data_IF_847484961863
#
_entry.id   IF_847484961863
#
_cell.length_a   1.000
_cell.length_b   1.000
_cell.length_c   1.000
_cell.angle_alpha   90.00
_cell.angle_beta   90.00
_cell.angle_gamma   90.00
#
_symmetry.space_group_name_H-M   'P 1'
#
loop_
_entity.id
_entity.type
_entity.pdbx_description
1 polymer ?
#
# COMPACT_ATOMS: atom_id res chain seq x y z
N UNK A 1 13.37 1.84 -4.69
CA UNK A 1 13.51 1.59 -2.78
C UNK A 1 14.28 2.48 -2.64
N UNK A 2 13.97 2.62 -1.77
CA UNK A 2 14.81 3.07 -0.52
C UNK A 2 15.73 2.16 0.43
N UNK A 3 16.86 2.55 0.63
CA UNK A 3 17.88 1.70 1.35
C UNK A 3 17.87 1.47 2.63
N UNK A 4 17.89 0.42 2.75
CA UNK A 4 17.77 -0.17 4.07
C UNK A 4 19.06 -0.23 4.74
N UNK A 5 19.57 0.42 5.87
CA UNK A 5 20.74 0.67 6.66
C UNK A 5 21.02 -0.09 7.65
N UNK A 6 20.89 -1.76 7.04
CA UNK A 6 21.82 -2.92 7.96
C UNK A 6 23.62 -2.29 8.18
N UNK A 7 23.93 -1.80 7.77
CA UNK A 7 25.64 -1.85 7.94
C UNK A 7 25.81 -0.28 7.36
N UNK A 8 26.10 0.40 8.33
CA UNK A 8 26.09 1.99 8.52
C UNK A 8 26.94 2.31 7.28
N UNK A 9 27.28 3.13 7.08
CA UNK A 9 27.81 3.77 6.27
C UNK A 9 29.54 4.19 6.51
N UNK A 10 30.59 3.73 6.08
CA UNK A 10 32.13 3.66 5.93
C UNK A 10 32.03 2.69 7.52
N UNK A 11 31.52 1.53 7.72
CA UNK A 11 32.00 0.78 8.73
C UNK A 11 33.48 0.10 8.72
N UNK A 12 33.83 0.38 7.49
CA UNK A 12 35.43 -0.85 7.39
C UNK A 12 36.23 0.15 6.83
N UNK A 13 35.81 1.81 6.96
CA UNK A 13 36.37 3.08 6.61
C UNK A 13 36.82 3.74 7.31
N UNK A 14 37.80 4.61 7.01
CA UNK A 14 38.62 5.77 7.79
C UNK A 14 37.49 6.53 8.33
N UNK A 15 37.82 6.57 9.68
CA UNK A 15 36.37 7.16 11.00
C UNK A 15 37.32 8.34 11.67
N UNK A 16 36.78 9.34 11.84
CA UNK A 16 37.58 9.93 13.22
C UNK A 16 36.55 10.54 13.95
N UNK A 17 36.11 10.66 14.98
CA UNK A 17 34.93 10.79 15.69
C UNK A 17 34.84 12.85 15.70
N UNK A 18 33.84 13.40 15.75
CA UNK A 18 33.77 14.37 15.38
C UNK A 18 32.86 14.89 16.92
N UNK A 19 33.26 15.94 17.28
CA UNK A 19 33.10 16.55 18.34
C UNK A 19 31.85 17.29 18.45
N UNK A 20 30.79 17.51 19.67
CA UNK A 20 29.58 18.22 19.62
C UNK A 20 29.76 19.62 19.35
N UNK A 21 30.96 20.26 20.78
CA UNK A 21 31.39 21.05 21.15
C UNK A 21 32.05 22.27 19.96
N UNK A 22 31.64 23.52 19.42
CA UNK A 22 31.97 24.41 18.84
C UNK A 22 33.51 24.13 18.94
N UNK A 23 34.41 23.80 18.24
CA UNK A 23 36.09 23.79 17.83
C UNK A 23 36.61 25.29 17.80
N UNK A 24 37.93 25.96 18.80
CA UNK A 24 38.24 27.60 18.44
C UNK A 24 39.31 27.30 17.25
N UNK A 25 39.51 26.35 17.02
CA UNK A 25 40.43 25.81 15.51
C UNK A 25 39.51 26.44 14.46
N UNK A 26 38.10 26.47 14.26
CA UNK A 26 37.35 26.42 13.27
C UNK A 26 36.91 25.01 12.87
N UNK A 27 37.39 23.82 13.55
CA UNK A 27 36.93 22.23 12.81
C UNK A 27 35.70 22.20 12.85
N UNK A 28 35.16 21.20 12.33
CA UNK A 28 34.13 20.27 12.12
C UNK A 28 33.16 20.00 13.84
N UNK A 29 32.45 20.57 14.15
CA UNK A 29 31.59 19.90 15.06
C UNK A 29 30.24 19.68 15.06
N UNK A 30 29.55 18.94 15.65
CA UNK A 30 28.21 18.40 15.88
C UNK A 30 27.57 19.58 16.30
N UNK A 31 27.95 20.84 17.14
CA UNK A 31 27.24 22.00 16.69
C UNK A 31 27.05 22.82 15.68
N UNK A 32 28.18 23.37 15.32
CA UNK A 32 28.69 24.06 14.00
C UNK A 32 28.08 23.97 13.02
N UNK A 33 28.69 22.65 12.89
CA UNK A 33 29.06 21.77 11.50
C UNK A 33 30.38 22.46 10.71
N UNK A 34 30.29 22.15 9.41
CA UNK A 34 31.42 23.03 8.65
C UNK A 34 31.21 24.62 8.34
N UNK A 35 32.29 25.29 8.95
CA UNK A 35 32.45 26.52 9.59
C UNK A 35 32.38 27.64 8.23
N UNK A 36 32.86 28.39 8.17
CA UNK A 36 33.25 29.49 7.41
C UNK A 36 34.62 29.30 6.56
N UNK A 37 35.87 28.93 6.94
CA UNK A 37 36.68 28.44 6.63
C UNK A 37 36.53 27.16 6.16
N UNK A 38 35.69 26.55 5.61
CA UNK A 38 35.83 25.18 4.63
C UNK A 38 35.19 25.87 3.28
N UNK A 39 34.54 26.92 2.82
CA UNK A 39 33.93 28.06 1.55
C UNK A 39 35.22 29.01 1.05
N UNK A 40 36.24 29.05 2.07
CA UNK A 40 37.51 29.69 1.36
C UNK A 40 37.93 28.96 -0.12
N UNK A 41 38.82 29.84 -0.76
CA UNK A 41 39.36 29.38 -1.91
C UNK A 41 40.56 28.88 -1.52
N UNK A 42 40.83 27.76 -1.51
CA UNK A 42 41.81 26.57 -1.33
C UNK A 42 43.05 27.03 -2.52
N UNK A 43 42.92 27.55 -2.99
CA UNK A 43 44.38 27.90 -3.94
C UNK A 43 44.94 29.13 -3.38
N UNK A 44 44.14 30.28 -2.77
CA UNK A 44 44.42 31.72 -2.56
C UNK A 44 44.50 31.90 -1.08
N UNK A 45 44.07 31.20 -0.23
CA UNK A 45 43.59 31.28 1.30
C UNK A 45 44.14 30.39 2.13
N UNK A 46 45.41 30.68 2.65
CA UNK A 46 46.26 29.61 3.78
C UNK A 46 45.00 29.21 5.06
N UNK A 47 44.43 30.24 4.86
CA UNK A 47 43.49 29.52 6.43
C UNK A 47 42.26 28.94 5.71
N UNK A 48 42.26 28.61 4.55
CA UNK A 48 40.93 27.58 4.36
C UNK A 48 40.88 26.08 4.49
N UNK A 49 39.98 25.33 4.62
CA UNK A 49 40.07 24.30 5.34
C UNK A 49 39.55 23.24 3.84
N UNK A 50 40.04 22.13 4.49
CA UNK A 50 39.60 20.88 3.36
C UNK A 50 37.93 19.91 4.05
N UNK A 51 37.30 19.58 3.41
CA UNK A 51 36.49 18.92 3.99
C UNK A 51 37.06 17.52 3.97
N UNK A 52 37.07 17.26 5.46
CA UNK A 52 37.94 15.85 5.68
C UNK A 52 37.27 14.44 5.41
N UNK A 53 38.08 13.85 4.66
CA UNK A 53 37.18 12.79 4.00
C UNK A 53 37.06 11.67 5.15
N UNK A 54 37.53 11.41 6.43
CA UNK A 54 37.20 10.40 7.58
C UNK A 54 36.45 10.91 8.78
N UNK A 55 36.14 12.74 8.49
CA UNK A 55 35.01 13.22 9.08
C UNK A 55 33.77 13.29 8.56
N UNK A 56 33.53 13.65 6.87
CA UNK A 56 32.66 13.11 6.30
C UNK A 56 31.83 11.23 6.15
N UNK A 57 32.85 10.67 6.39
CA UNK A 57 32.60 9.21 7.21
C UNK A 57 31.65 9.23 8.25
N UNK A 58 32.65 9.89 8.98
CA UNK A 58 32.30 9.71 10.59
C UNK A 58 30.55 10.00 10.65
N UNK A 59 30.42 11.32 9.58
CA UNK A 59 29.34 12.28 9.92
C UNK A 59 27.95 11.04 8.77
N UNK A 60 28.57 10.41 7.82
CA UNK A 60 27.30 9.63 7.15
C UNK A 60 27.51 8.09 7.93
N UNK A 61 28.38 7.52 8.87
CA UNK A 61 28.60 6.81 9.71
C UNK A 61 27.24 6.71 10.77
N UNK A 62 27.57 7.51 11.40
CA UNK A 62 26.52 8.42 12.53
C UNK A 62 25.03 8.33 12.37
N UNK A 63 24.71 9.33 11.03
CA UNK A 63 23.85 9.03 10.42
C UNK A 63 23.35 7.62 9.83
N UNK A 64 23.55 7.29 9.32
CA UNK A 64 23.20 5.64 8.57
C UNK A 64 22.96 4.82 9.77
N UNK A 65 24.02 4.66 10.81
CA UNK A 65 23.40 4.16 11.81
C UNK A 65 22.47 3.99 12.70
N UNK A 66 22.11 5.48 12.44
CA UNK A 66 20.93 6.27 13.54
C UNK A 66 19.40 5.82 13.09
N UNK A 67 19.39 6.07 11.66
CA UNK A 67 18.83 5.38 10.50
C UNK A 67 18.23 4.04 10.78
N UNK A 68 19.36 3.26 10.59
CA UNK A 68 19.45 1.54 10.70
C UNK A 68 19.18 0.91 12.06
N UNK A 69 18.88 2.13 12.73
CA UNK A 69 18.71 1.66 14.42
C UNK A 69 16.91 1.67 14.34
N UNK A 70 16.87 2.90 14.00
CA UNK A 70 15.12 3.25 14.17
C UNK A 70 14.46 2.08 13.19
N UNK A 71 15.00 2.01 11.35
CA UNK A 71 14.54 0.89 10.62
C UNK A 71 14.26 -0.58 11.38
N UNK A 72 15.35 -0.71 12.13
CA UNK A 72 15.63 -2.14 12.66
C UNK A 72 14.68 -2.29 13.48
N UNK A 73 14.10 -1.60 15.03
CA UNK A 73 13.49 -1.52 15.84
C UNK A 73 12.21 -0.69 15.81
N UNK A 74 11.91 -0.02 14.79
CA UNK A 74 10.61 1.33 14.70
C UNK A 74 10.58 2.32 15.76
N UNK A 75 11.54 2.15 16.63
CA UNK A 75 11.90 3.51 17.82
C UNK A 75 13.61 3.71 17.72
N UNK A 76 14.06 4.55 19.12
CA UNK A 76 15.44 4.95 19.28
C UNK A 76 16.07 3.79 19.90
N UNK A 77 16.78 3.02 20.20
CA UNK A 77 17.47 2.37 21.10
C UNK A 77 17.80 3.70 21.97
N UNK A 78 17.63 3.17 23.46
CA UNK A 78 17.79 3.95 24.63
C UNK A 78 19.23 4.57 25.04
N UNK A 79 20.09 5.34 25.03
CA UNK A 79 21.26 5.52 25.45
C UNK A 79 21.19 6.48 26.43
N UNK A 80 22.45 6.80 27.09
CA UNK A 80 22.65 7.35 28.27
C UNK A 80 22.89 8.83 27.85
N UNK A 81 23.49 9.36 26.83
CA UNK A 81 23.88 10.67 25.97
C UNK A 81 22.22 11.00 25.22
N UNK A 82 21.93 10.39 25.15
CA UNK A 82 20.11 10.50 24.85
C UNK A 82 19.11 11.95 25.86
N UNK A 83 19.70 11.57 27.21
CA UNK A 83 19.31 11.95 28.51
C UNK A 83 19.01 13.61 28.33
N UNK A 84 18.23 14.27 28.68
CA UNK A 84 16.90 13.68 29.45
C UNK A 84 15.53 13.50 28.45
N UNK A 85 15.13 12.23 28.24
CA UNK A 85 13.95 11.84 27.94
C UNK A 85 12.58 12.63 27.81
N UNK A 86 11.81 13.41 27.03
CA UNK A 86 10.42 13.80 27.21
C UNK A 86 9.75 13.13 27.47
N UNK A 87 8.34 13.56 28.04
CA UNK A 87 7.31 12.57 28.28
C UNK A 87 6.75 12.04 27.07
N UNK A 88 6.46 10.94 27.02
CA UNK A 88 5.59 10.42 26.07
C UNK A 88 6.59 9.76 24.96
N UNK A 89 8.00 9.93 24.88
CA UNK A 89 9.05 9.61 24.07
C UNK A 89 9.04 8.16 24.21
N UNK A 90 9.32 7.47 23.35
CA UNK A 90 9.59 6.07 23.20
C UNK A 90 11.04 5.63 22.83
N UNK A 91 11.48 4.55 23.56
CA UNK A 91 13.04 4.18 23.04
C UNK A 91 12.80 2.77 23.48
N UNK A 92 13.17 1.80 22.39
CA UNK A 92 14.03 0.42 23.04
C UNK A 92 14.98 0.21 23.50
N UNK A 93 14.95 -0.93 24.29
CA UNK A 93 16.40 -1.26 25.36
C UNK A 93 15.72 -2.45 26.25
N UNK A 94 16.74 -3.10 26.03
CA UNK A 94 16.47 -4.61 27.08
C UNK A 94 15.87 -5.71 26.29
N UNK A 95 15.47 -6.05 24.76
CA UNK A 95 14.37 -6.07 24.40
C UNK A 95 12.69 -5.64 24.16
N UNK A 96 12.79 -4.90 24.90
CA UNK A 96 11.37 -3.81 24.67
C UNK A 96 11.10 -2.67 24.71
N UNK A 97 10.04 -1.92 24.53
CA UNK A 97 9.29 -0.99 24.20
C UNK A 97 8.98 0.19 25.50
N UNK A 98 9.70 0.89 25.36
CA UNK A 98 9.52 1.75 26.85
C UNK A 98 8.65 3.03 26.53
N UNK A 99 7.79 3.87 27.21
CA UNK A 99 7.25 4.74 27.07
C UNK A 99 7.97 5.28 28.45
N UNK A 100 8.39 7.07 27.99
CA UNK A 100 8.45 7.76 29.02
C UNK A 100 7.34 8.06 29.58
N UNK A 101 7.10 8.55 31.20
CA UNK A 101 6.44 8.99 31.76
C UNK A 101 6.18 9.91 32.27
N UNK A 102 7.05 10.95 32.50
CA UNK A 102 7.67 12.13 33.54
C UNK A 102 8.30 12.60 32.32
N UNK A 103 8.16 14.21 32.63
CA UNK A 103 9.82 15.48 31.92
C UNK A 103 10.48 14.94 31.90
N UNK A 104 11.80 15.32 31.69
CA UNK A 104 12.92 15.68 31.71
C UNK A 104 13.58 14.09 32.22
N UNK A 105 13.32 12.89 31.84
CA UNK A 105 13.20 11.44 32.67
C UNK A 105 15.46 11.06 31.80
N UNK A 106 15.97 11.37 32.96
CA UNK A 106 17.07 10.89 33.23
C UNK A 106 17.19 9.34 33.62
N UNK A 107 16.36 8.62 34.08
CA UNK A 107 16.43 6.94 34.60
C UNK A 107 16.51 5.98 32.87
N UNK A 108 17.53 4.86 33.66
CA UNK A 108 17.03 3.79 32.95
C UNK A 108 16.02 3.05 33.12
N UNK A 109 15.53 2.56 31.58
CA UNK A 109 13.93 2.31 31.76
C UNK A 109 13.90 1.02 32.23
N UNK A 110 13.02 0.90 33.38
CA UNK A 110 12.28 -0.29 33.98
C UNK A 110 10.95 0.04 34.85
N UNK A 111 10.53 -1.29 34.60
CA UNK A 111 9.23 -1.10 35.15
C UNK A 111 8.79 0.05 36.28
N UNK A 112 7.71 0.88 36.42
CA UNK A 112 7.79 2.12 37.69
C UNK A 112 7.14 3.12 37.31
N UNK A 113 7.44 4.12 37.82
CA UNK A 113 6.51 5.78 37.94
C UNK A 113 7.01 6.11 36.84
N UNK A 114 8.48 6.02 36.36
CA UNK A 114 8.86 6.87 35.32
C UNK A 114 9.19 6.09 34.00
N UNK A 115 8.94 5.05 33.58
CA UNK A 115 8.36 4.38 32.23
C UNK A 115 7.48 3.43 32.49
N UNK A 116 6.62 3.39 31.22
CA UNK A 116 5.68 2.58 30.95
C UNK A 116 6.19 1.20 29.68
N UNK A 117 6.13 0.11 29.98
CA UNK A 117 6.32 -1.13 29.19
C UNK A 117 5.56 -0.89 27.98
N UNK A 118 5.81 -1.06 26.52
CA UNK A 118 4.62 -1.22 25.74
C UNK A 118 4.52 -2.40 25.21
N UNK A 119 3.43 -3.21 25.53
CA UNK A 119 3.72 -4.97 25.53
C UNK A 119 2.86 -4.88 23.97
N UNK A 120 3.23 -5.67 23.02
CA UNK A 120 2.44 -6.50 22.05
C UNK A 120 1.42 -7.03 22.34
N UNK A 121 1.23 -7.99 23.33
CA UNK A 121 0.41 -8.81 24.00
C UNK A 121 -0.51 -7.92 25.23
N UNK A 122 -1.49 -7.58 25.02
CA UNK A 122 -2.03 -7.06 26.57
C UNK A 122 -2.88 -8.48 26.71
N UNK A 123 -2.49 -8.58 28.58
CA UNK A 123 -3.32 -9.89 28.74
C UNK A 123 -4.36 -9.52 29.57
N UNK A 124 -5.50 -10.11 29.69
CA UNK A 124 -7.29 -9.89 30.27
C UNK A 124 -6.80 -8.93 31.82
N UNK A 125 -5.86 -9.48 32.61
CA UNK A 125 -5.66 -8.80 33.46
C UNK A 125 -4.91 -7.07 33.63
N UNK A 126 -4.77 -7.72 32.39
CA UNK A 126 -3.73 -5.81 32.37
C UNK A 126 -5.09 -4.74 31.92
N UNK A 127 -5.91 -5.36 31.58
CA UNK A 127 -7.31 -4.20 30.60
C UNK A 127 -8.33 -4.29 31.92
N UNK A 128 -8.10 -5.04 33.12
CA UNK A 128 -9.01 -5.18 33.53
C UNK A 128 -10.55 -5.70 32.97
N UNK A 129 -10.80 -6.50 32.21
CA UNK A 129 -10.97 -7.39 31.25
C UNK A 129 -11.01 -8.77 31.93
N UNK A 130 -12.23 -9.27 32.32
CA UNK A 130 -12.07 -10.82 33.11
C UNK A 130 -11.56 -11.80 31.33
N UNK A 131 -11.05 -12.58 31.75
CA UNK A 131 -10.79 -13.77 30.97
C UNK A 131 -12.29 -14.66 30.29
N UNK A 132 -12.17 -15.62 29.86
CA UNK A 132 -13.28 -16.64 29.64
C UNK A 132 -14.06 -16.89 31.05
N UNK A 133 -12.77 -17.89 31.61
CA UNK A 133 -12.97 -18.63 32.74
C UNK A 133 -13.10 -17.86 34.06
N UNK A 134 -12.84 -16.37 34.13
CA UNK A 134 -13.58 -15.55 34.93
C UNK A 134 -15.20 -15.07 34.61
N UNK A 135 -15.20 -14.99 33.57
CA UNK A 135 -16.45 -14.60 33.17
C UNK A 135 -17.68 -15.62 33.48
N UNK A 136 -16.59 -17.20 32.99
CA UNK A 136 -17.88 -18.02 33.59
C UNK A 136 -18.21 -18.69 35.18
N UNK A 137 -17.18 -17.89 35.43
CA UNK A 137 -17.26 -18.38 36.99
C UNK A 137 -17.79 -16.75 37.83
N UNK A 138 -17.99 -15.81 37.31
CA UNK A 138 -18.10 -14.10 37.96
C UNK A 138 -19.65 -14.50 37.49
N UNK A 139 -19.82 -14.82 36.18
CA UNK A 139 -21.32 -13.71 35.51
C UNK A 139 -22.20 -14.72 35.10
N UNK A 140 -21.91 -16.03 35.02
CA UNK A 140 -23.09 -16.89 34.69
C UNK A 140 -23.29 -17.74 36.32
N UNK A 141 -24.05 -18.13 36.65
CA UNK A 141 -23.96 -19.47 37.73
C UNK A 141 -23.75 -20.47 36.68
N UNK A 142 -22.88 -21.40 36.95
CA UNK A 142 -23.02 -22.79 36.93
C UNK A 142 -23.45 -23.11 37.54
N UNK A 143 -25.14 -22.92 37.38
CA UNK A 143 -26.37 -23.85 37.89
C UNK A 143 -25.85 -25.32 37.66
N UNK A 144 -25.69 -26.06 38.93
CA UNK A 144 -25.37 -27.56 39.39
C UNK A 144 -26.28 -28.28 38.30
N UNK A 145 -26.38 -28.68 36.71
CA UNK A 145 -26.99 -29.30 35.61
C UNK A 145 -26.59 -31.32 36.60
N UNK A 146 -27.02 -31.76 37.36
CA UNK A 146 -27.12 -32.80 37.48
C UNK A 146 -27.38 -33.85 36.13
N UNK A 147 -26.30 -34.67 36.14
CA UNK A 147 -26.35 -35.36 34.84
C UNK A 147 -27.47 -36.15 34.44
N UNK A 148 -27.77 -35.73 32.96
CA UNK A 148 -28.98 -36.49 32.72
C UNK A 148 -29.03 -38.44 33.26
N UNK A 149 -29.79 -38.60 33.81
CA UNK A 149 -29.88 -39.99 34.53
C UNK A 149 -30.35 -39.64 36.59
N UNK A 150 -30.08 -38.77 37.25
CA UNK A 150 -30.05 -38.88 38.74
C UNK A 150 -31.81 -38.35 38.89
N UNK A 151 -32.82 -39.75 38.45
CA UNK A 151 -34.20 -39.09 39.25
C UNK A 151 -33.84 -40.75 40.09
N UNK A 152 -34.57 -40.83 41.58
CA UNK A 152 -34.44 -41.53 42.52
C UNK A 152 -34.91 -42.98 41.88
N UNK A 153 -34.57 -44.09 41.66
CA UNK A 153 -35.27 -45.58 41.42
C UNK A 153 -36.29 -45.69 42.20
N UNK A 154 -37.50 -46.23 41.93
CA UNK A 154 -38.44 -47.20 42.42
C UNK A 154 -38.21 -47.42 43.56
N UNK A 155 -37.19 -48.14 43.75
CA UNK A 155 -36.58 -49.07 45.11
C UNK A 155 -35.97 -48.46 46.20
N UNK A 156 -35.49 -47.06 45.60
CA UNK A 156 -34.93 -45.78 46.38
C UNK A 156 -35.79 -45.49 47.15
N UNK A 157 -36.96 -44.69 46.48
CA UNK A 157 -38.46 -44.24 47.15
C UNK A 157 -38.88 -45.35 48.12
N UNK A 158 -39.10 -46.37 48.10
CA UNK A 158 -39.57 -47.22 48.64
C UNK A 158 -39.16 -47.61 49.97
N UNK A 159 -37.55 -47.19 50.16
CA UNK A 159 -37.30 -47.88 51.34
C UNK A 159 -36.96 -46.56 52.48
N UNK A 160 -36.86 -45.09 52.02
CA UNK A 160 -36.63 -44.31 52.65
C UNK A 160 -38.02 -43.65 53.30
N UNK A 161 -38.97 -43.47 52.60
CA UNK A 161 -40.71 -43.35 53.09
C UNK A 161 -41.30 -44.21 53.40
N UNK A 162 -42.22 -44.53 54.36
CA UNK A 162 -42.76 -45.25 55.57
C UNK A 162 -43.83 -46.25 54.47
N UNK A 163 -43.51 -47.99 54.66
CA UNK A 163 -44.90 -48.74 53.84
C UNK A 163 -45.76 -48.67 54.21
N UNK A 164 -46.81 -48.70 52.86
CA UNK A 164 -47.84 -48.45 53.34
C UNK A 164 -49.20 -50.20 53.80
N UNK A 165 -49.04 -50.07 55.14
CA UNK A 165 -49.80 -50.56 55.76
C UNK A 165 -49.69 -51.23 57.53
N UNK A 166 -50.07 -50.34 58.12
CA UNK A 166 -50.45 -50.37 59.54
C UNK A 166 -50.83 -49.06 60.16
N UNK A 167 -52.52 -48.83 60.30
CA UNK A 167 -53.05 -48.64 61.53
C UNK A 167 -54.23 -49.29 62.06
N UNK A 168 -54.47 -50.10 62.99
CA UNK A 168 -55.52 -50.93 63.57
C UNK A 168 -55.08 -50.09 64.69
N UNK A 169 -55.89 -49.40 65.94
CA UNK A 169 -56.54 -48.89 67.22
C UNK A 169 -57.14 -49.60 67.77
N UNK A 170 -57.49 -50.62 68.52
CA UNK A 170 -58.16 -51.37 68.89
C UNK A 170 -59.44 -50.58 70.35
N UNK A 171 -60.35 -50.57 70.18
CA UNK A 171 -61.92 -50.68 70.69
C UNK A 171 -62.09 -49.28 71.02
N UNK A 172 -63.46 -48.85 70.55
CA UNK A 172 -64.10 -48.12 71.65
C UNK A 172 -65.82 -48.54 70.71
N UNK A 173 -66.62 -48.54 71.76
CA UNK A 173 -67.80 -49.52 71.42
C UNK A 173 -69.22 -48.38 71.67
N UNK A 174 -70.08 -48.44 70.78
CA UNK A 174 -71.34 -47.69 70.35
C UNK A 174 -72.55 -48.98 70.34
N UNK A 175 -73.39 -48.75 71.22
CA UNK A 175 -74.81 -50.36 71.02
C UNK A 175 -75.49 -50.29 69.79
N UNK A 176 -76.18 -51.39 69.31
CA UNK A 176 -76.65 -51.79 68.13
C UNK A 176 -77.67 -51.72 68.30
N UNK A 177 -78.32 -50.15 68.21
CA UNK A 177 -79.91 -50.30 67.98
C UNK A 177 -80.42 -49.00 67.05
N UNK A 178 -78.73 -48.20 66.20
CA UNK A 178 -79.71 -47.17 65.31
C UNK A 178 -78.48 -46.80 63.65
N UNK A 179 -78.44 -48.54 63.01
CA UNK A 179 -77.74 -48.27 62.16
C UNK A 179 -78.25 -49.05 60.93
N UNK A 180 -78.53 -48.33 59.74
CA UNK A 180 -79.23 -49.11 59.08
C UNK A 180 -78.69 -50.22 58.12
N UNK A 181 -78.85 -51.22 57.39
CA UNK A 181 -78.11 -52.58 56.55
C UNK A 181 -77.68 -51.86 55.78
N UNK A 182 -76.71 -52.11 54.85
CA UNK A 182 -76.65 -51.59 54.09
C UNK A 182 -77.55 -52.14 52.54
N UNK A 183 -78.25 -53.04 52.57
CA UNK A 183 -79.04 -53.33 51.73
C UNK A 183 -80.49 -51.84 51.94
N UNK A 184 -80.45 -51.42 52.76
CA UNK A 184 -81.70 -50.30 53.57
C UNK A 184 -80.76 -48.92 52.84
N UNK A 185 -79.39 -48.67 52.73
CA UNK A 185 -78.68 -47.49 52.08
C UNK A 185 -78.65 -47.40 50.51
N UNK A 186 -78.53 -48.61 49.89
CA UNK A 186 -78.41 -48.57 48.97
C UNK A 186 -79.52 -48.36 47.93
N UNK A 187 -81.29 -48.55 48.63
CA UNK A 187 -82.14 -48.01 48.18
C UNK A 187 -82.68 -46.80 47.93
N UNK A 188 -82.25 -46.14 48.91
CA UNK A 188 -82.61 -44.82 49.58
C UNK A 188 -81.77 -43.67 48.79
N UNK A 189 -81.05 -43.67 47.80
CA UNK A 189 -79.98 -42.71 47.82
C UNK A 189 -79.70 -42.64 46.31
N UNK A 190 -79.98 -42.06 45.06
CA UNK A 190 -79.33 -41.95 43.86
C UNK A 190 -77.82 -41.34 44.04
N UNK A 191 -77.07 -42.17 43.09
CA UNK A 191 -75.56 -41.38 43.20
C UNK A 191 -75.63 -39.96 42.62
N UNK A 192 -75.76 -39.01 43.14
CA UNK A 192 -75.62 -37.74 42.71
C UNK A 192 -74.70 -37.73 41.79
N UNK A 193 -74.78 -36.92 40.79
CA UNK A 193 -73.58 -35.91 39.96
C UNK A 193 -73.03 -36.09 38.84
N UNK A 194 -73.57 -36.49 37.62
CA UNK A 194 -73.07 -36.29 36.55
C UNK A 194 -71.17 -35.75 36.19
N UNK A 195 -71.02 -37.05 35.90
CA UNK A 195 -70.46 -37.44 34.22
C UNK A 195 -69.33 -35.82 33.88
N UNK A 196 -67.59 -36.42 34.06
CA UNK A 196 -66.67 -35.60 32.91
C UNK A 196 -66.09 -36.29 33.06
N UNK A 197 -65.38 -36.76 31.86
CA UNK A 197 -64.23 -38.01 31.57
C UNK A 197 -63.24 -37.64 32.36
N UNK A 198 -61.92 -38.88 32.64
CA UNK A 198 -61.06 -38.57 32.99
C UNK A 198 -59.98 -37.41 31.83
N UNK A 199 -59.72 -36.83 32.00
CA UNK A 199 -58.39 -36.44 31.53
C UNK A 199 -57.27 -35.80 32.15
N UNK A 200 -56.20 -35.39 31.66
CA UNK A 200 -55.22 -34.17 32.68
C UNK A 200 -55.77 -33.03 32.91
N UNK A 201 -56.17 -33.38 34.15
CA UNK A 201 -56.45 -31.80 34.52
C UNK A 201 -55.00 -31.15 34.87
N UNK A 202 -54.88 -30.27 34.61
CA UNK A 202 -53.78 -28.68 35.14
C UNK A 202 -54.29 -28.66 37.28
N UNK A 203 -53.73 -29.15 38.33
CA UNK A 203 -53.92 -28.63 39.78
C UNK A 203 -53.69 -27.24 39.68
N UNK A 204 -54.56 -26.57 40.72
CA UNK A 204 -54.45 -25.23 41.22
C UNK A 204 -52.59 -24.80 41.47
N UNK A 205 -51.95 -25.84 41.93
CA UNK A 205 -50.66 -25.63 42.23
C UNK A 205 -49.77 -26.00 40.84
N UNK A 206 -50.50 -26.42 39.33
CA UNK A 206 -49.79 -26.20 38.36
C UNK A 206 -50.20 -24.77 37.50
N UNK A 207 -51.20 -24.65 37.68
CA UNK A 207 -52.25 -23.51 37.21
C UNK A 207 -51.34 -21.91 37.49
N UNK A 208 -50.58 -22.62 38.88
CA UNK A 208 -50.14 -20.85 39.98
C UNK A 208 -48.93 -21.06 39.48
N UNK A 209 -47.83 -22.10 38.79
CA UNK A 209 -46.83 -21.87 38.54
C UNK A 209 -46.45 -20.98 36.48
N UNK A 210 -48.04 -20.54 36.38
CA UNK A 210 -47.97 -20.33 34.63
C UNK A 210 -47.92 -18.53 35.03
N UNK A 211 -47.21 -18.17 34.13
CA UNK A 211 -46.79 -16.90 34.13
C UNK A 211 -48.22 -16.10 34.03
N UNK A 212 -48.86 -15.17 34.52
CA UNK A 212 -49.87 -14.68 34.82
C UNK A 212 -49.76 -13.41 32.86
N UNK A 213 -51.17 -14.00 31.96
CA UNK A 213 -51.10 -13.46 30.81
C UNK A 213 -50.55 -11.99 30.65
N UNK A 214 -51.86 -11.19 32.08
CA UNK A 214 -51.42 -9.75 32.06
C UNK A 214 -50.04 -9.39 32.45
N UNK A 215 -49.67 -9.86 32.62
CA UNK A 215 -47.82 -9.88 33.08
C UNK A 215 -46.64 -9.76 32.02
N UNK A 216 -47.29 -10.50 30.78
CA UNK A 216 -47.00 -10.54 29.54
C UNK A 216 -46.87 -9.18 28.22
N UNK A 217 -46.08 -8.25 28.35
CA UNK A 217 -46.16 -7.27 27.53
C UNK A 217 -45.45 -7.17 26.05
N UNK A 218 -46.15 -6.46 25.65
CA UNK A 218 -45.14 -6.48 23.51
C UNK A 218 -44.65 -5.55 23.64
N UNK A 219 -43.96 -4.60 24.66
CA UNK A 219 -43.18 -3.41 24.13
C UNK A 219 -41.65 -3.82 25.58
N UNK A 220 -40.82 -2.50 24.67
CA UNK A 220 -39.36 -2.70 25.61
C UNK A 220 -39.52 -1.89 27.04
N UNK A 221 -38.94 -1.98 28.21
CA UNK A 221 -39.35 -1.34 29.01
C UNK A 221 -37.93 -1.51 30.12
N UNK A 222 -38.40 -1.40 31.83
CA UNK A 222 -37.52 -1.82 32.47
C UNK A 222 -38.00 -2.17 33.43
N UNK A 223 -38.85 -2.69 33.52
CA UNK A 223 -40.02 -3.45 34.60
C UNK A 223 -39.84 -4.80 35.19
N UNK A 224 -39.81 -4.30 36.43
CA UNK A 224 -39.46 -5.65 37.33
C UNK A 224 -40.29 -6.83 37.73
N UNK A 225 -41.16 -6.34 36.89
CA UNK A 225 -42.82 -7.43 37.59
C UNK A 225 -43.31 -7.95 35.97
N UNK A 226 -43.34 -7.40 35.03
CA UNK A 226 -43.68 -8.10 33.70
C UNK A 226 -42.38 -8.44 32.60
N UNK A 227 -42.90 -9.83 32.33
CA UNK A 227 -42.21 -10.31 31.08
C UNK A 227 -42.29 -9.71 29.63
N UNK A 228 -41.39 -9.72 28.66
CA UNK A 228 -41.40 -9.52 27.73
C UNK A 228 -41.81 -10.59 27.06
N UNK A 229 -42.59 -10.70 25.55
CA UNK A 229 -43.28 -11.94 24.59
C UNK A 229 -42.38 -12.09 23.83
N UNK A 230 -41.85 -13.08 23.67
CA UNK A 230 -40.85 -13.74 22.42
C UNK A 230 -41.24 -12.39 21.58
N UNK A 231 -42.13 -12.68 20.83
CA UNK A 231 -42.71 -11.37 19.95
C UNK A 231 -41.90 -10.19 20.05
N UNK A 232 -42.39 -9.02 21.29
CA UNK A 232 -41.32 -7.91 21.35
C UNK A 232 -39.95 -8.47 21.92
N UNK A 233 -39.74 -9.28 22.21
CA UNK A 233 -37.66 -9.59 21.97
C UNK A 233 -37.28 -9.82 20.61
N UNK A 234 -37.94 -10.35 19.70
CA UNK A 234 -37.64 -10.17 18.62
C UNK A 234 -37.71 -9.15 17.59
N UNK A 235 -38.45 -8.61 18.09
CA UNK A 235 -38.84 -7.33 17.25
C UNK A 235 -38.06 -6.01 17.91
N UNK A 236 -37.89 -6.10 19.13
CA UNK A 236 -36.65 -5.17 20.06
C UNK A 236 -35.14 -5.57 19.51
N UNK A 237 -34.97 -6.90 19.66
CA UNK A 237 -33.83 -7.11 18.88
C UNK A 237 -33.52 -7.02 17.22
N UNK A 238 -34.72 -7.07 16.60
CA UNK A 238 -34.35 -6.84 14.79
C UNK A 238 -34.31 -4.74 14.61
N UNK A 239 -34.90 -4.42 15.69
CA UNK A 239 -34.52 -3.01 15.44
C UNK A 239 -33.34 -2.90 15.75
N UNK A 240 -32.91 -3.41 16.92
CA UNK A 240 -31.41 -3.20 17.56
C UNK A 240 -30.02 -3.19 16.80
N UNK A 241 -30.14 -4.32 16.14
CA UNK A 241 -29.32 -5.03 15.42
C UNK A 241 -29.68 -4.92 13.56
N UNK A 242 -30.60 -3.66 13.54
CA UNK A 242 -30.63 -3.61 12.24
C UNK A 242 -29.57 -2.86 10.80
N UNK A 243 -29.49 -3.92 10.20
CA UNK A 243 -28.40 -3.76 8.89
C UNK A 243 -28.63 -2.28 8.19
N UNK A 244 -29.69 -2.32 8.20
CA UNK A 244 -30.00 -1.52 7.04
C UNK A 244 -29.60 0.26 8.03
N UNK A 245 -29.48 0.22 9.28
CA UNK A 245 -29.24 1.62 10.20
C UNK A 245 -27.75 1.54 10.17
N UNK A 246 -27.22 0.52 10.69
CA UNK A 246 -25.59 0.23 10.49
C UNK A 246 -24.96 0.86 8.87
N UNK A 247 -25.33 0.08 8.06
CA UNK A 247 -25.29 -0.33 6.49
C UNK A 247 -26.35 0.27 5.72
N UNK A 248 -26.63 1.44 5.38
CA UNK A 248 -27.70 1.97 4.75
C UNK A 248 -27.29 1.71 3.07
N UNK A 249 -28.26 1.25 2.44
CA UNK A 249 -28.31 1.81 0.76
C UNK A 249 -27.33 2.54 0.48
N UNK A 250 -26.57 2.14 -0.53
CA UNK A 250 -25.45 3.44 -1.22
C UNK A 250 -24.31 3.66 -0.38
N UNK A 251 -24.24 2.88 0.89
CA UNK A 251 -22.74 2.81 1.76
C UNK A 251 -21.88 2.20 1.28
N UNK A 252 -20.69 2.58 1.39
CA UNK A 252 -19.12 2.16 1.08
C UNK A 252 -18.80 1.33 2.51
N UNK A 253 -18.23 -0.20 2.48
CA UNK A 253 -17.25 -0.71 3.26
C UNK A 253 -15.85 -1.00 2.52
N UNK A 254 -14.71 -1.18 3.50
CA UNK A 254 -13.72 -1.68 2.91
C UNK A 254 -13.41 -2.99 3.48
N UNK A 255 -12.60 -3.74 2.77
CA UNK A 255 -11.63 -4.98 3.39
C UNK A 255 -10.77 -5.04 3.42
N UNK A 256 -10.00 -5.03 4.43
CA UNK A 256 -8.54 -5.51 4.47
C UNK A 256 -8.23 -6.96 4.44
N UNK A 257 -9.09 -7.50 4.10
CA UNK A 257 -9.27 -9.24 3.56
C UNK A 257 -10.23 -9.51 2.38
N UNK A 258 -9.82 -10.41 1.74
CA UNK A 258 -10.79 -11.17 1.15
C UNK A 258 -12.08 -11.66 1.47
N UNK A 259 -12.96 -10.48 1.73
CA UNK A 259 -14.15 -10.86 2.38
C UNK A 259 -15.32 -10.04 1.33
N UNK A 260 -16.16 -10.80 1.00
CA UNK A 260 -17.65 -10.72 0.14
C UNK A 260 -18.75 -10.49 0.99
N UNK A 261 -19.14 -9.16 1.19
CA UNK A 261 -20.33 -8.72 1.92
C UNK A 261 -21.61 -9.18 1.62
N UNK A 262 -21.52 -9.80 0.50
CA UNK A 262 -22.78 -10.61 0.15
C UNK A 262 -23.16 -12.06 1.06
N UNK A 263 -21.88 -12.39 1.56
CA UNK A 263 -22.10 -13.86 2.37
C UNK A 263 -21.91 -13.42 4.05
N UNK A 264 -21.48 -12.61 4.43
CA UNK A 264 -21.19 -11.87 5.78
C UNK A 264 -22.87 -11.15 6.31
N UNK A 265 -22.96 -10.63 5.51
CA UNK A 265 -24.48 -10.01 5.67
C UNK A 265 -26.18 -10.41 4.87
N UNK A 266 -26.24 -11.54 5.11
CA UNK A 266 -27.80 -12.50 4.82
C UNK A 266 -28.49 -11.78 4.45
N UNK A 267 -29.43 -11.65 3.55
CA UNK A 267 -30.43 -10.61 3.10
C UNK A 267 -30.23 -9.36 2.20
N UNK A 268 -29.05 -8.77 2.19
CA UNK A 268 -28.56 -7.57 1.88
C UNK A 268 -27.84 -8.51 0.34
N UNK A 269 -27.58 -6.92 -0.60
CA UNK A 269 -26.93 -6.99 -1.97
C UNK A 269 -25.68 -6.08 -1.99
N UNK A 270 -24.42 -6.50 -2.43
CA UNK A 270 -23.22 -5.56 -1.98
C UNK A 270 -23.01 -5.53 -3.86
N UNK A 271 -22.62 -4.31 -4.55
CA UNK A 271 -21.37 -4.69 -5.56
C UNK A 271 -20.24 -3.89 -5.49
N UNK A 272 -19.19 -4.46 -5.98
CA UNK A 272 -18.17 -4.59 -5.68
C UNK A 272 -17.50 -3.04 -6.64
N UNK A 273 -16.54 -2.88 -6.24
CA UNK A 273 -16.39 -1.11 -6.47
C UNK A 273 -15.39 -1.02 -8.28
N UNK A 274 -14.33 -2.52 -7.86
CA UNK A 274 -13.97 -2.33 -9.37
C UNK A 274 -12.01 -2.18 -8.33
N UNK A 275 -10.73 -2.67 -9.32
CA UNK A 275 -9.91 -2.54 -8.68
C UNK A 275 -8.59 -1.43 -9.30
N UNK A 276 -8.09 -1.18 -8.83
CA UNK A 276 -6.87 -0.24 -9.25
C UNK A 276 -7.17 1.50 -9.27
N UNK A 277 -8.06 1.52 -8.33
CA UNK A 277 -8.80 2.88 -8.45
C UNK A 277 -8.62 3.57 -7.02
N UNK A 278 -8.61 5.04 -7.30
CA UNK A 278 -8.23 5.97 -6.08
C UNK A 278 -9.61 6.44 -5.69
N UNK A 279 -10.20 6.97 -5.11
CA UNK A 279 -11.32 7.31 -4.58
C UNK A 279 -11.41 8.66 -4.54
N UNK A 280 -12.18 9.61 -5.33
CA UNK A 280 -12.40 10.62 -5.42
C UNK A 280 -14.04 11.98 -5.20
N UNK A 281 -14.42 12.42 -4.95
CA UNK A 281 -15.50 12.62 -4.30
C UNK A 281 -16.20 13.30 -5.44
N UNK A 282 -17.70 12.86 -5.38
CA UNK A 282 -18.42 13.07 -6.48
C UNK A 282 -18.74 14.51 -6.48
N UNK A 283 -19.62 15.08 -7.57
CA UNK A 283 -20.12 17.03 -7.34
C UNK A 283 -21.22 16.80 -6.31
N UNK A 284 -21.44 17.97 -5.89
CA UNK A 284 -22.31 17.99 -5.06
C UNK A 284 -23.93 17.82 -5.33
N UNK A 285 -23.92 17.77 -6.86
CA UNK A 285 -25.11 16.95 -7.24
C UNK A 285 -25.42 15.42 -7.70
N UNK A 286 -24.58 14.89 -6.88
CA UNK A 286 -24.48 13.44 -7.21
C UNK A 286 -24.83 13.09 -8.70
N UNK A 287 -24.65 13.64 -9.59
CA UNK A 287 -24.62 13.66 -10.99
C UNK A 287 -23.52 12.16 -11.05
N UNK A 288 -22.30 12.62 -11.30
CA UNK A 288 -21.44 11.72 -11.13
C UNK A 288 -20.93 10.57 -10.23
N UNK A 289 -21.81 10.42 -9.32
CA UNK A 289 -21.56 9.07 -8.22
C UNK A 289 -21.34 7.83 -9.37
N UNK A 290 -20.48 6.50 -8.99
CA UNK A 290 -19.81 5.72 -9.44
C UNK A 290 -19.25 6.13 -11.03
N UNK A 291 -18.83 6.91 -11.62
CA UNK A 291 -18.17 7.31 -12.34
C UNK A 291 -16.54 7.23 -12.41
N UNK A 292 -16.59 6.67 -13.56
CA UNK A 292 -14.69 5.99 -13.41
C UNK A 292 -13.93 6.89 -14.43
N UNK A 293 -12.41 7.19 -14.07
CA UNK A 293 -11.40 7.30 -15.20
C UNK A 293 -10.16 7.76 -14.56
N UNK A 294 -8.95 7.73 -15.62
CA UNK A 294 -7.86 7.85 -15.12
C UNK A 294 -7.14 6.94 -15.80
N UNK A 295 -5.75 6.68 -15.82
CA UNK A 295 -4.90 5.27 -16.05
C UNK A 295 -3.71 5.53 -15.37
N UNK A 296 -3.21 4.04 -15.49
CA UNK A 296 -1.64 4.20 -14.12
C UNK A 296 -0.93 4.53 -15.20
N UNK A 297 -0.89 4.54 -16.34
CA UNK A 297 0.06 4.90 -17.29
C UNK A 297 -0.25 5.71 -18.45
N UNK A 298 0.62 7.01 -19.06
CA UNK A 298 0.71 7.98 -20.04
C UNK A 298 1.17 7.85 -21.23
N UNK A 299 1.37 7.35 -22.12
CA UNK A 299 2.36 7.36 -23.44
C UNK A 299 2.35 9.42 -23.89
N UNK A 300 3.40 9.92 -23.84
CA UNK A 300 3.52 10.88 -24.24
C UNK A 300 3.81 11.52 -25.89
N UNK A 301 3.06 11.84 -26.37
CA UNK A 301 2.96 11.86 -27.64
C UNK A 301 3.23 13.34 -28.08
N UNK A 302 3.94 13.74 -29.56
CA UNK A 302 4.15 15.16 -29.80
C UNK A 302 3.86 16.52 -29.27
N UNK A 303 2.21 15.93 -29.30
CA UNK A 303 1.72 17.21 -28.74
C UNK A 303 1.44 17.41 -27.33
N UNK A 304 2.25 16.75 -26.09
CA UNK A 304 2.49 16.74 -25.01
C UNK A 304 3.65 17.38 -24.59
N UNK A 305 4.63 17.66 -25.97
CA UNK A 305 6.21 17.92 -25.44
C UNK A 305 5.55 19.50 -25.84
N UNK A 306 7.07 20.22 -25.24
CA UNK A 306 6.74 21.79 -25.54
C UNK A 306 7.49 21.69 -26.57
N UNK A 307 7.41 22.96 -27.43
CA UNK A 307 7.52 23.32 -28.18
C UNK A 307 9.33 23.62 -28.18
N UNK A 308 10.07 22.68 -29.21
CA UNK A 308 11.53 22.84 -28.96
C UNK A 308 12.12 22.90 -30.62
N UNK A 309 13.26 23.34 -31.00
CA UNK A 309 13.90 23.11 -32.56
C UNK A 309 15.71 22.63 -32.05
N UNK A 310 16.16 21.89 -32.89
CA UNK A 310 17.51 21.80 -33.02
C UNK A 310 17.93 22.14 -34.36
N UNK A 311 18.96 23.03 -34.25
CA UNK A 311 19.44 23.51 -35.89
C UNK A 311 20.79 23.54 -35.17
N UNK A 312 21.55 22.96 -36.37
CA UNK A 312 23.13 22.81 -36.97
C UNK A 312 23.74 23.50 -37.86
N UNK A 313 24.32 23.86 -38.05
CA UNK A 313 24.27 24.87 -39.63
C UNK A 313 25.95 25.23 -39.15
N UNK A 314 26.90 24.71 -40.20
CA UNK A 314 28.64 24.80 -40.34
C UNK A 314 28.64 25.55 -42.15
N UNK A 315 29.99 26.15 -41.76
CA UNK A 315 30.43 26.44 -42.91
C UNK A 315 32.08 26.41 -42.91
N UNK A 316 32.29 25.72 -43.93
CA UNK A 316 33.85 25.71 -43.98
C UNK A 316 34.91 26.84 -44.12
N UNK A 317 35.99 26.94 -43.62
CA UNK A 317 36.76 27.83 -43.61
C UNK A 317 37.04 27.71 -45.65
N UNK A 318 37.26 29.00 -46.56
CA UNK A 318 37.15 29.39 -47.46
C UNK A 318 38.91 28.80 -47.68
N UNK A 319 39.32 28.35 -48.85
CA UNK A 319 39.98 27.59 -48.88
C UNK A 319 40.83 27.76 -50.58
N UNK A 320 41.41 28.74 -51.25
CA UNK A 320 41.51 28.88 -52.73
C UNK A 320 42.39 27.56 -53.36
N UNK A 321 42.04 26.07 -53.96
CA UNK A 321 42.74 25.59 -54.92
C UNK A 321 43.45 26.23 -55.53
N UNK A 322 43.38 27.19 -56.03
CA UNK A 322 44.28 28.31 -57.05
C UNK A 322 44.50 27.40 -58.41
N UNK A 323 45.34 27.86 -59.19
CA UNK A 323 45.39 27.24 -60.41
C UNK A 323 45.84 25.75 -60.55
N UNK A 324 45.43 25.25 -61.71
CA UNK A 324 45.40 23.57 -61.63
C UNK A 324 46.41 23.34 -62.93
N UNK A 325 46.92 22.01 -63.33
CA UNK A 325 47.79 22.47 -64.50
C UNK A 325 46.99 20.80 -65.07
N UNK A 326 47.03 20.44 -66.12
CA UNK A 326 46.94 19.12 -66.58
C UNK A 326 48.44 18.17 -66.75
N UNK A 327 48.61 17.04 -66.67
CA UNK A 327 49.53 16.73 -67.31
C UNK A 327 50.10 17.07 -69.00
N UNK A 328 51.18 16.63 -68.96
CA UNK A 328 51.83 16.85 -70.59
C UNK A 328 51.82 15.56 -71.24
N UNK A 329 51.22 14.46 -70.85
CA UNK A 329 51.61 13.12 -71.38
C UNK A 329 50.29 12.81 -72.49
N UNK A 330 50.79 12.26 -73.54
CA UNK A 330 49.30 11.87 -74.57
C UNK A 330 49.65 12.45 -75.96
N UNK A 331 51.14 12.97 -76.31
CA UNK A 331 51.76 13.72 -77.56
C UNK A 331 51.22 12.81 -78.75
N UNK A 332 49.77 13.75 -79.23
CA UNK A 332 49.75 13.09 -80.20
C UNK A 332 49.29 13.95 -81.47
N UNK A 333 49.73 13.44 -82.79
CA UNK A 333 49.95 14.26 -84.05
C UNK A 333 48.86 13.96 -85.08
N UNK A 334 47.63 14.83 -85.68
CA UNK A 334 46.92 14.76 -86.61
C UNK A 334 47.75 14.47 -88.22
N UNK A 335 47.10 13.54 -88.54
CA UNK A 335 47.62 13.77 -90.27
C UNK A 335 46.47 13.77 -91.18
N UNK A 336 46.48 15.12 -91.41
CA UNK A 336 45.65 15.53 -92.74
C UNK A 336 45.94 15.06 -93.65
N UNK A 337 45.10 13.94 -95.04
CA UNK A 337 45.39 13.51 -96.22
C UNK A 337 44.93 14.68 -96.75
N UNK A 338 45.76 15.35 -97.54
CA UNK A 338 45.06 16.17 -98.96
C UNK A 338 44.83 15.17 -99.89
N UNK A 339 43.80 15.23 -100.06
CA UNK A 339 43.15 14.82 -101.57
C UNK A 339 42.73 15.30 -102.65
N UNK A 340 43.44 16.31 -102.92
CA UNK A 340 44.09 16.41 -104.13
C UNK A 340 45.12 16.87 -104.57
N UNK A 341 45.64 16.53 -105.88
CA UNK A 341 47.01 17.43 -106.06
C UNK A 341 47.06 18.33 -107.02
N UNK A 342 48.25 19.12 -106.27
CA UNK A 342 47.72 20.77 -107.54
C UNK A 342 46.88 21.50 -106.76
N UNK A 343 47.84 22.75 -106.16
CA UNK A 343 47.34 23.72 -105.80
C UNK A 343 48.14 24.51 -104.44
N UNK A 344 48.75 25.40 -104.66
CA UNK A 344 49.07 26.56 -104.09
C UNK A 344 48.22 27.02 -103.15
N UNK A 345 47.50 26.54 -102.20
CA UNK A 345 46.39 27.39 -100.98
C UNK A 345 47.36 26.77 -99.70
N UNK A 346 47.79 27.47 -98.98
CA UNK A 346 48.13 27.58 -97.70
C UNK A 346 47.01 27.39 -96.98
N UNK A 347 46.86 26.92 -95.84
CA UNK A 347 45.23 27.33 -95.35
C UNK A 347 45.74 28.30 -94.43
N UNK A 348 46.98 28.85 -93.68
CA UNK A 348 47.63 29.85 -93.00
C UNK A 348 48.83 30.24 -93.80
N UNK A 349 48.85 31.32 -93.77
CA UNK A 349 49.74 32.16 -94.05
C UNK A 349 51.02 32.46 -93.90
N UNK A 350 51.73 31.00 -93.33
CA UNK A 350 52.86 30.84 -92.94
C UNK A 350 54.38 31.21 -94.30
N UNK A 351 54.80 31.50 -94.73
CA UNK A 351 55.56 31.28 -95.61
C UNK A 351 56.43 30.16 -95.07
N UNK A 352 56.85 29.20 -96.69
CA UNK A 352 57.38 27.81 -96.17
C UNK A 352 59.08 28.74 -96.67
N UNK A 353 59.65 27.94 -95.88
CA UNK A 353 61.45 28.64 -96.52
C UNK A 353 61.37 27.75 -97.71
N UNK A 354 61.95 28.26 -99.06
CA UNK A 354 62.25 27.55 -99.91
C UNK A 354 63.46 26.37 -99.96
N UNK A 355 62.58 25.35 -100.53
CA UNK A 355 63.97 24.19 -100.64
C UNK A 355 63.40 22.86 -100.98
N UNK A 356 62.10 22.28 -101.28
CA UNK A 356 61.71 20.97 -101.56
C UNK A 356 60.73 20.47 -102.78
N UNK A 357 60.94 20.01 -103.31
CA UNK A 357 60.47 19.52 -104.69
C UNK A 357 59.00 18.68 -104.43
N UNK A 358 57.67 18.66 -104.76
CA UNK A 358 56.72 18.39 -104.48
C UNK A 358 56.05 17.56 -105.39
N UNK A 359 56.49 16.35 -105.62
CA UNK A 359 55.51 15.42 -106.80
C UNK A 359 55.39 13.66 -105.79
N UNK A 360 55.83 14.09 -104.47
CA UNK A 360 55.25 12.62 -103.93
C UNK A 360 53.98 13.17 -103.08
N UNK A 361 53.17 11.89 -103.26
CA UNK A 361 51.90 12.16 -102.02
C UNK A 361 52.37 11.76 -100.82
N UNK A 362 52.53 13.06 -99.94
CA UNK A 362 53.28 13.26 -98.70
C UNK A 362 52.16 13.18 -97.72
N UNK A 363 51.53 12.19 -97.37
CA UNK A 363 51.04 12.53 -96.02
C UNK A 363 51.70 13.19 -94.93
N UNK A 364 52.60 14.12 -94.90
CA UNK A 364 53.40 14.57 -93.85
C UNK A 364 52.11 15.35 -92.59
N UNK A 365 52.95 13.47 -91.62
CA UNK A 365 52.74 14.33 -90.33
C UNK A 365 52.66 15.66 -89.80
N UNK A 366 51.58 16.69 -89.48
CA UNK A 366 52.14 18.23 -89.03
C UNK A 366 52.77 18.15 -87.99
N UNK A 367 53.80 19.10 -87.86
CA UNK A 367 54.86 19.40 -87.05
C UNK A 367 54.34 18.86 -85.34
N UNK A 368 55.25 18.72 -84.98
CA UNK A 368 55.26 18.15 -83.35
C UNK A 368 55.15 19.51 -82.85
N UNK A 369 54.03 20.18 -82.16
CA UNK A 369 53.75 21.56 -81.70
C UNK A 369 53.98 21.55 -79.96
N UNK A 370 54.60 19.97 -80.03
CA UNK A 370 55.05 19.06 -78.24
C UNK A 370 54.36 19.28 -77.34
N UNK A 371 54.57 18.98 -76.11
CA UNK A 371 53.69 18.67 -75.19
C UNK A 371 53.03 19.79 -74.46
N UNK A 372 52.09 19.99 -74.43
CA UNK A 372 51.95 21.26 -73.93
C UNK A 372 50.73 20.73 -72.60
N UNK A 373 50.19 21.87 -71.76
CA UNK A 373 49.58 21.81 -70.90
C UNK A 373 48.42 22.55 -70.97
N UNK A 374 47.22 22.44 -70.18
CA UNK A 374 46.07 23.57 -69.90
C UNK A 374 45.77 23.95 -68.69
N UNK A 375 45.57 24.97 -68.01
CA UNK A 375 45.64 25.37 -66.52
C UNK A 375 43.92 25.79 -66.22
N UNK A 376 43.32 25.27 -65.41
CA UNK A 376 42.01 25.37 -65.04
C UNK A 376 42.04 26.41 -63.78
N UNK A 377 41.69 27.40 -63.62
CA UNK A 377 41.52 28.27 -62.27
C UNK A 377 40.09 27.41 -61.54
N UNK A 378 40.28 26.88 -60.34
CA UNK A 378 39.18 26.91 -59.27
C UNK A 378 38.97 27.91 -58.48
N UNK A 379 39.86 28.86 -58.13
CA UNK A 379 39.40 29.54 -57.21
C UNK A 379 39.01 29.36 -55.70
N UNK A 380 38.81 30.29 -54.56
CA UNK A 380 38.36 30.41 -53.46
C UNK A 380 36.81 30.03 -53.41
N UNK A 381 36.49 28.86 -52.43
CA UNK A 381 35.01 28.40 -52.17
C UNK A 381 35.04 27.94 -51.16
N UNK A 382 33.52 27.69 -50.67
CA UNK A 382 32.77 27.08 -48.93
C UNK A 382 31.84 26.67 -49.47
N UNK A 383 32.07 25.69 -48.17
CA UNK A 383 30.59 24.53 -48.45
C UNK A 383 30.00 24.89 -46.92
N UNK A 384 28.76 24.61 -47.46
CA UNK A 384 27.48 24.79 -46.28
C UNK A 384 27.17 23.36 -46.09
N UNK A 385 26.83 23.16 -45.04
CA UNK A 385 26.24 21.82 -44.76
C UNK A 385 24.92 22.05 -43.69
N UNK A 386 24.06 21.16 -43.14
CA UNK A 386 23.04 21.21 -42.58
C UNK A 386 22.30 19.98 -42.19
N UNK A 387 21.64 19.81 -41.21
CA UNK A 387 21.12 18.46 -41.29
C UNK A 387 20.43 18.56 -40.03
N UNK A 388 19.53 17.14 -39.31
CA UNK A 388 18.73 17.11 -38.41
C UNK A 388 19.46 16.39 -37.77
N UNK A 389 19.25 15.99 -36.43
CA UNK A 389 19.55 15.06 -35.12
C UNK A 389 18.87 14.29 -35.58
N UNK A 390 19.28 12.86 -35.12
CA UNK A 390 18.15 11.42 -34.84
C UNK A 390 16.99 11.65 -33.82
N UNK A 391 15.97 10.49 -33.90
CA UNK A 391 15.36 10.84 -32.83
C UNK A 391 15.57 10.02 -31.63
N UNK A 392 15.19 10.92 -30.17
CA UNK A 392 15.84 10.45 -28.70
C UNK A 392 14.28 10.12 -28.18
N UNK A 393 14.70 9.37 -26.96
CA UNK A 393 13.34 8.63 -26.45
C UNK A 393 12.79 7.46 -27.40
N UNK A 394 12.51 5.82 -26.64
CA UNK A 394 11.86 4.98 -26.43
C UNK A 394 10.42 4.94 -26.63
N UNK A 395 10.32 5.57 -26.24
CA UNK A 395 8.42 5.23 -25.98
C UNK A 395 8.08 4.84 -24.99
N UNK A 396 8.60 4.07 -23.91
CA UNK A 396 8.42 3.98 -22.64
C UNK A 396 6.98 4.83 -22.23
N UNK A 397 6.22 3.77 -21.50
CA UNK A 397 5.41 4.41 -21.19
C UNK A 397 5.68 4.74 -19.83
N UNK A 398 5.22 5.98 -19.23
CA UNK A 398 5.40 7.36 -17.85
C UNK A 398 4.45 6.86 -16.75
N UNK A 399 4.72 5.83 -15.73
CA UNK A 399 3.73 5.43 -14.64
C UNK A 399 3.56 6.52 -13.54
N UNK A 400 2.67 7.04 -13.72
CA UNK A 400 1.71 8.04 -12.77
C UNK A 400 1.11 7.51 -11.32
N UNK A 401 1.36 6.04 -11.35
CA UNK A 401 0.48 5.02 -9.83
C UNK A 401 1.71 5.78 -8.89
N UNK A 402 0.46 6.57 -7.54
CA UNK A 402 0.48 6.93 -6.70
C UNK A 402 0.76 5.75 -5.42
N UNK A 403 1.86 5.66 -4.15
CA UNK A 403 2.12 5.04 -3.71
C UNK A 403 0.42 4.98 -3.04
N UNK A 404 0.00 3.01 -2.67
CA UNK A 404 -0.83 3.09 -2.32
C UNK A 404 -1.16 1.83 -1.28
N UNK A 405 -2.51 1.65 -0.37
CA UNK A 405 -2.84 0.68 0.34
C UNK A 405 -4.12 -0.04 -0.54
N UNK A 406 -4.18 -1.73 -1.23
CA UNK A 406 -5.47 -1.84 -1.23
C UNK A 406 -6.28 -2.80 -0.58
N UNK A 407 -7.47 -2.12 -1.20
CA UNK A 407 -8.45 -2.69 -0.03
C UNK A 407 -9.86 -3.43 -0.73
N UNK A 408 -10.71 -4.42 -0.33
CA UNK A 408 -11.63 -4.83 -0.98
C UNK A 408 -12.93 -3.60 -0.48
N UNK A 409 -12.99 -2.48 -2.15
CA UNK A 409 -14.68 -1.96 -1.43
C UNK A 409 -15.55 -1.86 -2.07
N UNK A 410 -16.74 -2.80 -1.52
CA UNK A 410 -18.16 -2.67 -1.68
C UNK A 410 -19.14 -1.50 -1.44
N UNK A 411 -19.97 -1.83 -2.40
CA UNK A 411 -21.12 -0.91 -1.79
C UNK A 411 -22.37 -1.57 -1.82
N UNK A 412 -23.17 -1.39 -0.89
CA UNK A 412 -24.78 -1.62 -0.71
C UNK A 412 -25.64 -1.41 -1.83
N UNK A 413 -26.12 -2.07 -2.63
CA UNK A 413 -27.39 -1.67 -3.77
C UNK A 413 -28.59 -2.20 -3.13
N UNK A 414 -29.25 -3.36 -1.86
CA UNK A 414 -30.60 -4.05 -1.33
C UNK A 414 -30.41 -4.08 -0.02
#
# INVERSE_FOLDING_TARGET
MTKLFKVPFATQGDRTAIPDDIRADGAVSYTQGYGYDYERDQATDPAAKDIEREKMNSLFHDITEAVGEMQSFGVPVWQEAGKPYAVRSTVYHKNKTWQSKIENNTTEPAAGTAWAELKADITAGETGAYSKGECDQKFQPAGNYLPEGYSYSKAESDTAFQPKGNYAPAGNYALKTDVYTKTEGDGRYQPKGNYQPAGEYALNADLNKKVDKTAIVQNTGNSSTSVMSQNAVTEALKNAVNIDTIYPVGVVIWFAQNKNPNDLFPGTTWSYIGENKTIRLANSSGSNILSSGGSDNITLTAANLPSHSHSFSGTTSSFDYGTKTTNTTGNHIHAMTLCHQGGNNSPANGQASAGWDWTGKSSGAMDYAGNHNHTVAIGAHSHSFSGTTGNTGSGSLISVVNAYITLMGWYRTK
#
